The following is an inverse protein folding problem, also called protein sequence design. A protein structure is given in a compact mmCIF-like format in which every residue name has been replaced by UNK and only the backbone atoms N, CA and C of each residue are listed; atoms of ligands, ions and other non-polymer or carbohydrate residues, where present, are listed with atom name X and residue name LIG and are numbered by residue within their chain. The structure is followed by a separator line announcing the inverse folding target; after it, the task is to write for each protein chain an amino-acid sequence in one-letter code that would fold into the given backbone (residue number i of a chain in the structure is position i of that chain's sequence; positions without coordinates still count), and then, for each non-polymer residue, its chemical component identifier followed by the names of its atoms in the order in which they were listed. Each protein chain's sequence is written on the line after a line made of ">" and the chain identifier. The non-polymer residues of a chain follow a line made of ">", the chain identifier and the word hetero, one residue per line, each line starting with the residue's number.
data_IF_076339632310
#
_entry.id   IF_076339632310
#
_cell.length_a   1.000
_cell.length_b   1.000
_cell.length_c   1.000
_cell.angle_alpha   90.00
_cell.angle_beta   90.00
_cell.angle_gamma   90.00
#
_symmetry.space_group_name_H-M   'P 1'
#
loop_
_entity.id
_entity.type
_entity.pdbx_description
1 polymer ?
#
# COMPACT_ATOMS: atom_id res chain seq x y z
N UNK A 1 35.79 4.74 1.20
CA UNK A 1 35.50 3.90 2.26
C UNK A 1 34.30 4.43 2.67
N UNK A 2 33.96 6.25 3.55
CA UNK A 2 32.67 6.49 3.57
C UNK A 2 31.81 6.53 2.39
N UNK A 3 32.13 7.23 1.93
CA UNK A 3 31.48 7.21 0.67
C UNK A 3 30.77 6.20 0.02
N UNK A 4 31.57 5.03 0.02
CA UNK A 4 30.59 3.94 -0.98
C UNK A 4 29.92 3.49 0.34
N UNK A 5 30.12 3.62 1.49
CA UNK A 5 28.84 3.08 3.10
C UNK A 5 27.77 4.19 2.61
N UNK A 6 28.14 5.43 2.54
CA UNK A 6 26.34 6.39 2.30
C UNK A 6 25.91 5.78 0.96
N UNK A 7 26.67 5.21 0.14
CA UNK A 7 25.82 5.35 -1.39
C UNK A 7 25.20 3.79 -1.19
N UNK A 8 25.52 2.74 -0.41
CA UNK A 8 25.32 1.20 -0.32
C UNK A 8 23.79 1.91 0.67
N UNK A 9 23.92 2.80 1.61
CA UNK A 9 22.85 2.87 2.59
C UNK A 9 21.72 3.67 2.07
N UNK A 10 21.82 4.28 1.03
CA UNK A 10 21.01 5.31 0.25
C UNK A 10 20.02 3.89 -0.69
N UNK A 11 20.99 2.90 -1.55
CA UNK A 11 20.20 2.21 -2.39
C UNK A 11 19.07 1.26 -1.68
N UNK A 12 19.48 0.61 -0.28
CA UNK A 12 19.43 -0.10 0.53
C UNK A 12 18.04 0.66 1.50
N UNK A 13 17.56 2.11 1.49
CA UNK A 13 16.29 2.59 1.86
C UNK A 13 15.56 2.88 0.42
N UNK A 14 15.59 2.78 -0.80
CA UNK A 14 15.05 2.72 -2.14
C UNK A 14 14.16 1.17 -2.00
N UNK A 15 14.94 0.33 -1.82
CA UNK A 15 14.57 -0.80 -2.35
C UNK A 15 13.40 -1.80 -1.36
N UNK A 16 12.70 -1.10 0.06
CA UNK A 16 11.99 -1.87 0.97
C UNK A 16 9.93 -1.42 0.23
N UNK A 17 10.24 -1.79 -0.87
CA UNK A 17 8.93 -1.77 -1.05
C UNK A 17 7.78 -2.80 -0.59
N UNK A 18 6.27 -2.43 -0.34
CA UNK A 18 5.50 -3.62 -0.33
C UNK A 18 4.03 -3.36 -1.72
N UNK A 19 3.87 -4.27 -1.52
CA UNK A 19 2.85 -4.74 -2.93
C UNK A 19 1.58 -5.31 -2.30
N UNK A 20 0.19 -4.24 -2.70
CA UNK A 20 -1.06 -5.33 -2.47
C UNK A 20 -2.13 -4.76 -3.76
N UNK A 21 -2.72 -5.92 -4.15
CA UNK A 21 -3.72 -6.12 -5.16
C UNK A 21 -5.24 -5.21 -4.04
N UNK A 22 -5.40 -4.31 -4.90
CA UNK A 22 -6.66 -3.59 -4.15
C UNK A 22 -7.80 -4.27 -5.27
N UNK A 23 -9.51 -5.14 -4.78
CA UNK A 23 -10.21 -5.86 -5.51
C UNK A 23 -11.51 -4.77 -4.85
N UNK A 24 -12.57 -4.54 -6.24
CA UNK A 24 -13.78 -4.68 -5.64
C UNK A 24 -14.84 -5.36 -6.42
N UNK A 25 -16.28 -5.82 -5.68
CA UNK A 25 -16.87 -6.75 -6.36
C UNK A 25 -17.50 -5.99 -7.37
N UNK A 26 -17.87 -4.85 -7.23
CA UNK A 26 -18.14 -3.89 -8.96
C UNK A 26 -17.22 -3.51 -9.96
N UNK A 27 -16.72 -3.78 -10.75
CA UNK A 27 -16.12 -4.01 -12.00
C UNK A 27 -15.78 -2.50 -12.59
N UNK A 28 -17.02 -1.62 -12.66
CA UNK A 28 -17.52 -0.25 -12.79
C UNK A 28 -16.91 0.85 -12.21
N UNK A 29 -16.53 0.39 -10.98
CA UNK A 29 -16.54 1.34 -9.76
C UNK A 29 -14.86 1.83 -9.80
N UNK A 30 -14.84 3.12 -10.30
CA UNK A 30 -13.68 4.03 -9.87
C UNK A 30 -12.55 3.96 -8.93
N UNK A 31 -11.54 3.25 -8.68
CA UNK A 31 -10.71 3.55 -7.40
C UNK A 31 -9.76 4.43 -7.24
N UNK A 32 -9.71 5.29 -6.36
CA UNK A 32 -8.73 6.13 -6.00
C UNK A 32 -7.90 5.79 -4.84
N UNK A 33 -6.73 5.86 -5.01
CA UNK A 33 -5.66 6.20 -4.32
C UNK A 33 -5.27 7.18 -3.37
N UNK A 34 -5.43 7.68 -1.93
CA UNK A 34 -4.89 8.64 -1.52
C UNK A 34 -5.61 10.11 -2.43
N UNK A 35 -6.71 10.07 -2.81
CA UNK A 35 -6.99 11.47 -3.75
C UNK A 35 -6.86 10.55 -4.96
N UNK A 36 -5.99 10.23 -5.90
CA UNK A 36 -5.19 9.97 -6.94
C UNK A 36 -6.43 8.64 -7.94
N UNK A 37 -7.24 9.11 -8.88
CA UNK A 37 -7.85 7.99 -9.55
C UNK A 37 -6.24 7.07 -10.38
N UNK A 38 -6.63 5.71 -9.85
CA UNK A 38 -5.80 4.54 -10.46
C UNK A 38 -6.33 3.60 -11.34
N UNK A 39 -7.65 3.36 -11.43
CA UNK A 39 -7.98 2.66 -11.95
C UNK A 39 -9.50 1.95 -11.69
N UNK A 40 -10.16 0.94 -12.59
CA UNK A 40 -11.33 0.26 -12.34
C UNK A 40 -11.63 -0.87 -11.83
N UNK A 41 -12.32 -1.56 -10.98
CA UNK A 41 -12.44 -2.80 -10.95
C UNK A 41 -10.90 -3.31 -10.00
N UNK A 42 -10.12 -3.32 -10.24
CA UNK A 42 -8.67 -3.26 -9.34
C UNK A 42 -7.75 -2.91 -10.08
N UNK A 43 -6.79 -2.78 -8.91
CA UNK A 43 -5.82 -1.89 -8.87
C UNK A 43 -4.47 -2.96 -8.17
N UNK A 44 -3.05 -2.91 -8.83
CA UNK A 44 -1.89 -3.12 -8.07
C UNK A 44 -1.69 -2.20 -7.49
N UNK A 45 -1.58 -1.68 -6.16
CA UNK A 45 -0.72 -0.87 -5.46
C UNK A 45 0.44 -1.23 -5.00
N UNK A 46 1.37 -0.22 -5.02
CA UNK A 46 3.24 -0.34 -4.60
C UNK A 46 3.68 0.62 -4.37
N UNK A 47 3.93 0.54 -3.11
CA UNK A 47 4.87 1.85 -2.15
C UNK A 47 5.60 1.42 -1.41
N UNK A 48 6.76 2.53 -0.90
CA UNK A 48 7.91 2.23 0.47
C UNK A 48 7.61 3.21 1.58
N UNK A 49 6.46 3.08 1.91
CA UNK A 49 5.80 4.11 3.21
C UNK A 49 6.05 3.21 4.16
N UNK A 50 6.30 4.01 4.98
CA UNK A 50 7.29 3.29 6.81
C UNK A 50 5.86 1.94 7.04
N UNK A 51 6.15 1.69 8.07
CA UNK A 51 5.34 0.91 8.90
C UNK A 51 4.58 1.52 9.70
N UNK A 52 2.90 1.03 9.87
CA UNK A 52 1.85 1.73 10.08
C UNK A 52 1.57 2.86 9.57
N UNK A 53 1.96 3.47 8.45
CA UNK A 53 1.36 4.54 7.45
C UNK A 53 -0.02 3.74 6.79
N UNK A 54 -0.88 4.72 6.87
CA UNK A 54 -1.92 4.53 6.30
C UNK A 54 -2.17 4.86 4.86
N UNK A 55 -3.20 3.88 3.87
CA UNK A 55 -3.31 4.72 2.62
C UNK A 55 -4.68 4.63 2.75
N UNK A 56 -5.17 5.60 1.98
CA UNK A 56 -6.91 5.67 1.61
C UNK A 56 -7.11 4.96 0.50
N UNK A 57 -8.54 4.60 0.00
CA UNK A 57 -9.13 4.50 -0.91
C UNK A 57 -10.78 4.43 -0.94
N UNK A 58 -11.03 5.52 -2.10
CA UNK A 58 -12.08 5.69 -1.78
C UNK A 58 -12.35 5.16 -3.92
N UNK A 59 -13.70 4.79 -3.12
CA UNK A 59 -14.32 3.33 -4.55
C UNK A 59 -15.81 4.91 -4.92
N UNK A 60 -15.43 4.86 -5.92
CA UNK A 60 -16.78 6.51 -6.65
C UNK A 60 -17.40 5.35 -7.92
N UNK A 61 -18.86 5.45 -8.36
CA UNK A 61 -19.65 5.49 -8.96
C UNK A 61 -20.73 6.51 -9.71
N UNK A 62 -20.75 6.78 -10.86
CA UNK A 62 -21.90 7.83 -11.18
C UNK A 62 -23.14 7.59 -10.78
N UNK A 63 -23.51 8.47 -9.83
CA UNK A 63 -24.92 8.35 -9.05
C UNK A 63 -24.89 7.62 -7.81
N UNK A 64 -23.62 7.25 -7.35
CA UNK A 64 -23.58 6.52 -6.03
C UNK A 64 -22.88 7.01 -5.13
N UNK A 65 -23.00 6.94 -4.09
CA UNK A 65 -22.00 7.94 -2.52
C UNK A 65 -21.03 7.07 -3.06
N UNK A 66 -19.68 8.35 -2.62
CA UNK A 66 -18.30 7.45 -2.42
C UNK A 66 -18.38 6.95 -0.93
N UNK A 67 -17.77 6.05 -1.43
CA UNK A 67 -17.14 5.02 0.00
C UNK A 67 -15.95 4.69 0.29
N UNK A 68 -15.35 5.50 1.54
CA UNK A 68 -14.12 5.04 2.06
C UNK A 68 -14.00 4.05 2.76
N UNK A 69 -12.46 3.81 2.48
CA UNK A 69 -11.69 2.40 2.74
C UNK A 69 -10.33 2.66 3.48
N UNK A 70 -9.90 2.36 4.27
CA UNK A 70 -8.20 2.40 4.64
C UNK A 70 -7.51 0.60 4.58
N UNK A 71 -6.51 0.82 4.66
CA UNK A 71 -5.58 0.07 4.93
C UNK A 71 -4.33 0.07 5.67
N UNK A 72 -3.43 -0.53 6.09
CA UNK A 72 -1.83 0.25 6.89
C UNK A 72 -0.83 -0.70 6.59
N UNK A 73 0.07 -0.32 6.60
CA UNK A 73 1.61 -1.02 6.33
C UNK A 73 1.89 -1.60 7.87
N UNK A 74 0.93 -2.49 8.14
CA UNK A 74 0.99 -3.12 9.71
C UNK A 74 0.23 -4.33 9.79
N UNK A 75 0.09 -5.14 8.27
CA UNK A 75 -1.01 -6.61 8.23
C UNK A 75 0.15 -7.68 8.13
N UNK A 76 1.34 -7.64 7.80
CA UNK A 76 2.27 -8.97 7.51
C UNK A 76 3.48 -8.56 8.11
N UNK A 77 4.32 -9.78 8.75
CA UNK A 77 5.46 -9.37 8.99
C UNK A 77 6.65 -9.80 7.82
N UNK A 78 7.70 -9.27 7.98
CA UNK A 78 8.92 -9.74 6.66
C UNK A 78 9.88 -10.24 7.83
N UNK A 79 10.38 -11.12 7.66
CA UNK A 79 10.93 -11.58 7.81
C UNK A 79 12.77 -11.36 7.62
N UNK A 80 12.68 -11.68 6.07
CA UNK A 80 13.41 -10.95 5.49
C UNK A 80 13.82 -9.31 5.79
N UNK A 81 13.22 -8.58 6.10
CA UNK A 81 13.14 -7.18 6.27
C UNK A 81 13.92 -7.60 8.09
N UNK A 82 13.28 -7.92 8.84
CA UNK A 82 14.01 -8.01 10.19
C UNK A 82 15.45 -8.78 10.25
N UNK A 83 15.42 -9.95 9.51
CA UNK A 83 16.74 -10.37 9.65
C UNK A 83 17.91 -9.63 8.61
N UNK A 84 17.38 -8.79 7.55
CA UNK A 84 18.33 -7.63 7.37
C UNK A 84 18.35 -6.66 8.22
N UNK A 85 17.61 -6.49 8.93
CA UNK A 85 17.64 -5.26 9.78
C UNK A 85 18.39 -5.90 10.94
N UNK A 86 19.09 -6.99 11.63
CA UNK A 86 19.82 -7.21 12.48
C UNK A 86 21.18 -7.39 11.82
N UNK A 87 21.19 -8.23 10.79
CA UNK A 87 22.47 -7.84 10.30
C UNK A 87 23.44 -7.17 9.32
N UNK A 88 22.38 -5.90 8.84
CA UNK A 88 23.04 -4.91 8.11
C UNK A 88 22.65 -3.91 8.27
N UNK A 89 22.02 -3.43 9.60
CA UNK A 89 21.43 -2.12 10.26
C UNK A 89 20.02 -1.58 9.12
N UNK A 90 19.55 -2.31 8.26
CA UNK A 90 18.29 -2.14 8.18
C UNK A 90 17.44 -1.39 8.88
N UNK A 91 17.01 -0.11 8.94
CA UNK A 91 15.83 0.40 9.51
C UNK A 91 14.44 -0.43 9.72
N UNK A 92 13.81 -1.01 11.34
CA UNK A 92 12.70 -1.75 11.62
C UNK A 92 11.59 -1.20 11.20
N UNK A 93 12.11 0.41 9.93
CA UNK A 93 10.77 0.97 9.66
C UNK A 93 10.07 0.02 8.57
N UNK A 94 10.30 -1.03 8.18
CA UNK A 94 9.71 -1.84 6.73
C UNK A 94 9.64 -3.45 7.47
N UNK A 95 9.32 -3.85 8.37
CA UNK A 95 9.49 -5.32 8.81
C UNK A 95 7.83 -5.51 8.46
N UNK A 96 7.28 -4.61 8.38
CA UNK A 96 5.72 -4.97 7.99
C UNK A 96 5.48 -4.73 6.67
N UNK A 97 4.47 -5.42 6.39
CA UNK A 97 3.83 -5.11 4.76
C UNK A 97 2.49 -5.54 4.67
N UNK A 98 2.18 -4.62 4.10
CA UNK A 98 0.66 -5.22 3.22
C UNK A 98 0.03 -6.62 3.37
N UNK A 99 -1.07 -7.00 3.44
CA UNK A 99 -1.50 -8.13 2.97
C UNK A 99 -1.98 -8.13 1.28
N UNK A 100 -1.67 -9.11 0.97
CA UNK A 100 -1.48 -9.50 -0.50
C UNK A 100 -2.05 -9.02 -1.38
N UNK A 101 -3.94 -9.10 -0.92
CA UNK A 101 -5.19 -8.55 -1.33
C UNK A 101 -5.93 -7.92 -0.65
N UNK A 102 -6.32 -6.99 -0.97
CA UNK A 102 -7.87 -6.10 -0.37
C UNK A 102 -8.60 -6.15 -1.15
N UNK A 103 -9.48 -6.84 -0.81
CA UNK A 103 -11.20 -7.20 -1.32
C UNK A 103 -12.46 -6.11 -0.22
N UNK A 104 -12.93 -4.98 -1.45
CA UNK A 104 -13.60 -3.97 -0.95
C UNK A 104 -14.72 -4.09 -1.73
N UNK A 105 -15.61 -4.39 -0.46
CA UNK A 105 -17.31 -4.26 -1.12
C UNK A 105 -17.57 -2.84 -1.39
N UNK A 106 -18.45 -3.05 -2.73
CA UNK A 106 -18.86 -1.42 -2.72
C UNK A 106 -20.80 -2.10 -3.23
N UNK A 107 -21.68 -0.97 -2.59
CA UNK A 107 -22.93 -1.26 -2.69
C UNK A 107 -23.37 0.37 -3.15
N UNK A 108 -23.70 -0.09 -4.40
CA UNK A 108 -24.87 1.13 -4.75
C UNK A 108 -25.53 2.27 -4.20
N UNK A 109 -25.60 2.90 -3.23
CA UNK A 109 -26.63 3.79 -2.92
C UNK A 109 -26.83 4.87 -3.51
N UNK A 110 -27.72 5.42 -3.62
CA UNK A 110 -28.21 6.72 -4.80
C UNK A 110 -27.24 7.71 -3.37
N UNK A 111 -26.77 8.61 -4.52
CA UNK A 111 -26.31 9.94 -3.66
C UNK A 111 -27.84 11.51 -3.84
N UNK A 112 -28.55 11.16 -2.68
CA UNK A 112 -29.62 12.06 -2.66
C UNK A 112 -29.21 13.83 -3.27
#
# INVERSE_FOLDING_TARGET
>A
MKQVLFLIATLVLASCSSTTLITTNDKDAKIYVDGQYVGKGQYTHTDSKMVGSTTMVMLKKEGCEDMPYTFARNEEFDAGACAGGVFLLVPFLWIQKYRAVHNFEFECTKRH
#
